data_IF_544414041243
#
_entry.id   IF_544414041243
#
_cell.length_a   1.000
_cell.length_b   1.000
_cell.length_c   1.000
_cell.angle_alpha   90.00
_cell.angle_beta   90.00
_cell.angle_gamma   90.00
#
_symmetry.space_group_name_H-M   'P 1'
#
loop_
_entity.id
_entity.type
_entity.pdbx_description
1 polymer ?
#
# COMPACT_ATOMS: atom_id res chain seq x y z
N UNK A 1 -11.67 22.32 -39.00
CA UNK A 1 -10.36 22.39 -37.96
C UNK A 1 -10.90 21.32 -36.62
N UNK A 2 -11.89 21.93 -36.18
CA UNK A 2 -12.46 20.85 -34.97
C UNK A 2 -12.27 19.47 -35.38
N UNK A 3 -12.51 18.99 -36.40
CA UNK A 3 -12.85 17.68 -35.96
C UNK A 3 -11.55 16.92 -36.17
N UNK A 4 -9.94 17.55 -36.69
CA UNK A 4 -8.72 17.23 -36.73
C UNK A 4 -7.82 17.31 -34.84
N UNK A 5 -8.55 18.65 -34.32
CA UNK A 5 -8.60 18.86 -32.77
C UNK A 5 -8.62 17.64 -32.38
N UNK A 6 -10.05 16.93 -32.26
CA UNK A 6 -10.91 16.10 -31.93
C UNK A 6 -10.21 14.13 -31.54
N UNK A 7 -9.97 14.74 -33.04
CA UNK A 7 -9.20 13.04 -33.34
C UNK A 7 -7.70 13.37 -32.66
N UNK A 8 -6.81 14.01 -31.97
CA UNK A 8 -6.09 14.92 -31.91
C UNK A 8 -6.14 14.37 -30.22
N UNK A 9 -6.56 14.38 -29.51
CA UNK A 9 -7.03 14.96 -28.23
C UNK A 9 -7.82 13.10 -27.70
N UNK A 10 -8.31 12.74 -28.48
CA UNK A 10 -9.13 11.03 -28.42
C UNK A 10 -7.38 10.49 -28.42
N UNK A 11 -6.52 10.62 -29.50
CA UNK A 11 -5.22 9.82 -29.04
C UNK A 11 -4.39 9.82 -28.50
N UNK A 12 -4.71 11.46 -27.52
CA UNK A 12 -3.48 11.88 -26.26
C UNK A 12 -4.18 11.21 -24.92
N UNK A 13 -5.98 10.49 -25.38
CA UNK A 13 -6.36 10.19 -24.33
C UNK A 13 -6.07 8.44 -24.34
N UNK A 14 -5.92 8.08 -24.90
CA UNK A 14 -6.24 6.53 -25.30
C UNK A 14 -5.00 5.65 -25.48
N UNK A 15 -3.92 6.29 -26.15
CA UNK A 15 -2.51 5.81 -26.09
C UNK A 15 -1.85 5.69 -25.06
N UNK A 16 -2.04 6.89 -24.20
CA UNK A 16 -1.24 6.99 -22.44
C UNK A 16 -2.21 6.01 -21.30
N UNK A 17 -3.54 5.84 -21.86
CA UNK A 17 -4.40 5.47 -20.84
C UNK A 17 -4.01 4.08 -21.32
N UNK A 18 -3.99 3.46 -22.08
CA UNK A 18 -4.07 2.20 -22.70
C UNK A 18 -2.33 1.53 -22.36
N UNK A 19 -1.48 2.44 -22.80
CA UNK A 19 -0.05 1.72 -22.23
C UNK A 19 0.25 1.83 -20.74
N UNK A 20 -0.61 2.88 -19.68
CA UNK A 20 -0.79 2.82 -18.31
C UNK A 20 -1.71 1.57 -17.50
N UNK A 21 -2.57 1.20 -18.41
CA UNK A 21 -3.16 0.09 -18.16
C UNK A 21 -2.49 -1.56 -18.30
N UNK A 22 -1.82 -1.19 -19.47
CA UNK A 22 -1.17 -2.32 -19.50
C UNK A 22 -0.06 -2.65 -18.62
N UNK A 23 0.37 -1.43 -18.59
CA UNK A 23 1.86 -1.31 -17.40
C UNK A 23 1.33 -2.02 -16.10
N UNK A 24 0.53 -1.05 -15.13
CA UNK A 24 0.05 -1.47 -14.01
C UNK A 24 -1.49 -2.25 -13.83
N UNK A 25 -1.78 -2.92 -14.57
CA UNK A 25 -3.37 -3.67 -14.59
C UNK A 25 -3.05 -4.70 -15.33
N UNK A 26 -2.76 -5.26 -15.99
CA UNK A 26 -2.45 -6.23 -16.84
C UNK A 26 -1.40 -7.31 -16.18
N UNK A 27 -1.52 -8.54 -15.74
CA UNK A 27 -0.76 -9.36 -15.38
C UNK A 27 -0.32 -10.18 -16.34
N UNK A 28 1.33 -10.09 -16.42
CA UNK A 28 2.27 -10.63 -17.05
C UNK A 28 2.59 -11.60 -16.31
N UNK A 29 3.34 -13.07 -16.90
CA UNK A 29 4.33 -13.68 -16.16
C UNK A 29 5.83 -13.09 -16.54
N UNK A 30 6.53 -12.86 -15.01
CA UNK A 30 8.18 -13.46 -15.09
C UNK A 30 9.24 -13.80 -15.59
N UNK A 31 10.05 -13.82 -15.15
CA UNK A 31 11.22 -14.61 -15.88
C UNK A 31 11.25 -16.31 -14.92
N UNK A 32 10.50 -15.59 -13.98
CA UNK A 32 10.20 -17.18 -12.81
C UNK A 32 8.53 -17.39 -13.07
N UNK A 33 8.06 -17.19 -13.89
CA UNK A 33 6.55 -18.17 -14.61
C UNK A 33 5.40 -17.47 -13.21
N UNK A 34 6.14 -16.31 -12.74
CA UNK A 34 5.55 -15.88 -11.40
C UNK A 34 4.41 -14.72 -12.26
N UNK A 35 3.34 -14.17 -11.63
CA UNK A 35 2.64 -13.57 -12.07
C UNK A 35 2.66 -11.92 -11.36
N UNK A 36 2.61 -11.12 -12.25
CA UNK A 36 3.00 -9.82 -11.73
C UNK A 36 2.43 -8.70 -12.82
N UNK A 37 3.16 -7.69 -12.49
CA UNK A 37 2.65 -6.11 -13.24
C UNK A 37 3.93 -6.14 -14.44
N UNK A 38 3.85 -5.52 -15.40
CA UNK A 38 4.83 -5.15 -16.53
C UNK A 38 5.88 -3.88 -15.42
N UNK A 39 5.17 -2.97 -15.00
CA UNK A 39 6.22 -1.93 -13.67
C UNK A 39 7.35 -2.41 -12.99
N UNK A 40 6.46 -3.81 -11.96
CA UNK A 40 7.40 -4.33 -11.74
C UNK A 40 8.54 -4.97 -11.84
N UNK A 41 8.19 -6.20 -13.31
CA UNK A 41 9.43 -6.21 -14.04
C UNK A 41 10.55 -5.53 -14.50
N UNK A 42 9.76 -4.08 -14.38
CA UNK A 42 10.91 -3.31 -15.21
C UNK A 42 11.61 -2.99 -13.86
N UNK A 43 11.06 -3.01 -12.77
CA UNK A 43 12.02 -2.28 -11.86
C UNK A 43 12.49 -3.32 -11.25
N UNK A 44 11.87 -4.93 -11.30
CA UNK A 44 12.95 -6.01 -10.82
C UNK A 44 14.62 -6.28 -12.12
N UNK A 45 14.26 -6.30 -13.03
CA UNK A 45 15.33 -6.04 -13.93
C UNK A 45 16.49 -4.52 -13.85
N UNK A 46 15.64 -3.71 -13.34
CA UNK A 46 16.79 -2.39 -13.04
C UNK A 46 17.54 -2.71 -12.10
N UNK A 47 16.29 -3.69 -10.83
CA UNK A 47 17.07 -3.76 -9.32
C UNK A 47 18.25 -4.72 -9.53
N UNK A 48 18.22 -6.03 -10.21
CA UNK A 48 19.16 -6.81 -11.02
C UNK A 48 20.47 -6.50 -11.87
N UNK A 49 20.09 -5.19 -12.45
CA UNK A 49 21.70 -4.37 -12.90
C UNK A 49 21.98 -3.72 -11.89
N UNK A 50 21.59 -3.37 -11.00
CA UNK A 50 22.11 -2.27 -9.78
C UNK A 50 22.46 -2.96 -8.47
N UNK A 51 21.97 -4.02 -8.06
CA UNK A 51 21.36 -4.74 -7.00
C UNK A 51 22.57 -4.63 -6.17
N UNK A 52 23.69 -4.57 -6.33
CA UNK A 52 25.01 -4.61 -4.91
C UNK A 52 25.06 -2.95 -4.52
N UNK A 53 24.10 -2.18 -5.36
CA UNK A 53 24.49 -1.02 -5.26
C UNK A 53 23.10 0.27 -4.67
N UNK A 54 22.15 -1.06 -4.31
CA UNK A 54 20.62 -0.49 -3.75
C UNK A 54 20.69 -0.68 -2.42
N UNK A 55 21.33 -1.13 -1.83
CA UNK A 55 21.43 -1.01 0.10
C UNK A 55 22.53 0.22 -0.01
N UNK A 56 23.18 1.08 -0.27
CA UNK A 56 24.14 1.99 -0.28
C UNK A 56 23.17 2.88 -1.00
N UNK A 57 22.32 3.15 -1.59
CA UNK A 57 21.75 3.93 -2.17
C UNK A 57 20.15 4.27 -1.38
N UNK A 58 19.67 3.14 -0.51
CA UNK A 58 18.68 3.14 0.71
C UNK A 58 19.54 4.04 1.63
N UNK A 59 20.79 4.18 1.78
CA UNK A 59 21.39 4.44 3.18
C UNK A 59 21.80 5.70 3.12
N UNK A 60 21.57 6.20 1.48
CA UNK A 60 21.99 7.31 1.05
C UNK A 60 20.49 8.54 1.16
N UNK A 61 20.06 7.86 1.02
CA UNK A 61 18.23 8.59 0.77
C UNK A 61 17.73 9.06 2.28
N UNK A 62 17.99 7.47 3.25
CA UNK A 62 17.55 7.91 4.26
C UNK A 62 18.36 9.17 5.11
N UNK A 63 19.72 8.87 4.86
CA UNK A 63 20.52 10.07 5.30
C UNK A 63 20.32 11.40 5.03
N UNK A 64 20.20 11.69 3.77
CA UNK A 64 19.87 12.84 3.30
C UNK A 64 18.81 13.36 3.89
N UNK A 65 17.40 12.11 3.73
CA UNK A 65 16.14 12.82 4.54
C UNK A 65 15.87 13.29 5.55
N UNK A 66 17.16 12.85 6.59
CA UNK A 66 16.97 13.29 7.99
C UNK A 66 17.92 14.40 8.47
N UNK A 67 19.13 14.55 7.23
CA UNK A 67 19.90 15.64 7.02
C UNK A 67 18.82 16.91 7.22
N UNK A 68 18.53 16.34 6.04
CA UNK A 68 17.33 18.33 5.37
C UNK A 68 15.79 18.30 6.36
N UNK A 69 15.26 17.10 6.50
CA UNK A 69 14.33 17.37 7.72
C UNK A 69 15.02 18.29 9.06
N UNK A 70 16.47 17.82 9.40
CA UNK A 70 16.58 18.34 10.69
C UNK A 70 16.84 20.46 9.98
N UNK A 71 17.62 20.00 8.76
CA UNK A 71 18.11 21.85 8.51
C UNK A 71 16.42 22.35 8.25
N UNK A 72 15.44 21.67 7.61
CA UNK A 72 14.39 22.23 7.76
C UNK A 72 13.74 23.09 9.12
N UNK A 73 13.94 22.86 10.40
CA UNK A 73 13.64 23.38 11.48
C UNK A 73 13.86 24.53 11.51
N UNK A 74 15.30 25.23 10.92
CA UNK A 74 15.70 26.10 11.20
C UNK A 74 15.07 27.17 10.02
N UNK A 75 14.05 26.62 9.32
CA UNK A 75 13.13 27.37 8.10
C UNK A 75 14.11 27.98 7.37
N UNK A 76 14.65 27.47 6.39
CA UNK A 76 15.66 28.31 5.31
C UNK A 76 15.29 28.59 4.19
N UNK A 77 15.17 29.72 3.58
CA UNK A 77 14.84 30.18 2.35
C UNK A 77 14.63 29.44 1.01
N UNK A 78 15.71 27.92 1.02
CA UNK A 78 15.80 27.61 -0.29
C UNK A 78 14.76 25.95 0.02
N UNK A 79 14.76 25.81 0.85
CA UNK A 79 13.45 24.56 1.59
C UNK A 79 12.11 25.20 1.36
N UNK A 80 12.04 26.50 2.10
CA UNK A 80 10.49 27.50 2.14
C UNK A 80 9.82 27.72 0.79
N UNK A 81 11.10 28.48 0.25
CA UNK A 81 10.62 29.09 -1.21
C UNK A 81 10.39 27.94 -2.29
N UNK A 82 10.67 26.37 -2.68
CA UNK A 82 10.83 25.33 -3.14
C UNK A 82 9.57 24.87 -2.89
N UNK A 83 8.53 24.35 -3.56
CA UNK A 83 7.41 23.36 -3.59
C UNK A 83 7.60 22.26 -2.85
N UNK A 84 8.54 21.68 -4.10
CA UNK A 84 9.00 19.86 -4.02
C UNK A 84 10.04 20.20 -2.54
N UNK A 85 10.55 21.04 -1.85
CA UNK A 85 11.72 20.80 -0.96
C UNK A 85 10.96 20.69 -0.02
N UNK A 86 9.95 21.88 0.56
CA UNK A 86 9.02 22.26 1.44
C UNK A 86 8.02 20.57 1.71
N UNK A 87 7.26 20.58 0.48
CA UNK A 87 6.72 19.15 0.57
C UNK A 87 7.70 17.96 1.08
N UNK A 88 8.54 17.77 0.50
CA UNK A 88 9.93 16.48 0.87
C UNK A 88 10.54 16.30 2.60
N UNK A 89 10.42 18.07 3.46
CA UNK A 89 11.49 18.30 4.08
C UNK A 89 11.09 19.00 4.91
N UNK A 90 9.84 19.71 4.69
CA UNK A 90 8.97 20.18 6.12
C UNK A 90 8.28 19.61 6.79
N UNK A 91 8.61 18.80 7.60
CA UNK A 91 7.57 17.91 8.14
C UNK A 91 7.18 18.25 9.89
N UNK A 92 6.34 17.55 10.72
CA UNK A 92 6.15 17.98 11.65
C UNK A 92 7.24 17.00 12.56
N UNK A 93 7.62 17.96 14.12
CA UNK A 93 8.67 17.16 14.61
C UNK A 93 8.66 15.92 14.90
N UNK A 94 7.94 14.69 15.45
CA UNK A 94 7.54 13.64 15.50
C UNK A 94 8.34 13.16 13.95
N UNK A 95 7.74 13.45 13.15
CA UNK A 95 8.11 12.94 12.07
C UNK A 95 9.87 13.12 11.19
N UNK A 96 10.58 14.23 12.08
CA UNK A 96 11.68 14.74 11.61
C UNK A 96 12.38 13.52 12.29
N UNK A 97 11.94 13.31 14.37
CA UNK A 97 12.79 11.96 14.69
C UNK A 97 12.45 10.83 14.03
N UNK A 98 11.59 10.32 13.36
CA UNK A 98 11.23 8.94 12.73
C UNK A 98 12.47 9.01 11.62
N UNK A 99 12.94 10.24 11.01
CA UNK A 99 13.94 9.95 10.10
C UNK A 99 14.92 9.97 10.29
N UNK A 100 15.37 9.99 11.68
CA UNK A 100 16.56 10.30 12.03
C UNK A 100 16.80 8.80 12.30
N UNK A 101 15.69 8.45 13.33
CA UNK A 101 15.91 6.70 13.79
C UNK A 101 15.89 5.79 12.66
N UNK A 102 15.34 6.22 11.52
CA UNK A 102 15.51 5.72 10.19
C UNK A 102 17.01 5.52 9.71
N UNK A 103 17.44 7.01 9.74
CA UNK A 103 19.04 7.09 9.17
C UNK A 103 19.79 6.00 9.97
N UNK A 104 19.57 6.17 11.73
CA UNK A 104 20.15 5.35 12.65
C UNK A 104 20.40 4.06 12.21
N UNK A 105 19.60 3.47 11.70
CA UNK A 105 18.94 2.27 12.13
C UNK A 105 19.57 1.61 10.69
N UNK A 106 19.44 2.13 9.38
CA UNK A 106 20.06 1.99 8.40
C UNK A 106 21.62 1.52 8.19
N UNK A 107 22.26 2.84 8.69
CA UNK A 107 23.67 2.68 9.35
C UNK A 107 23.96 1.71 9.76
N UNK A 108 23.44 1.19 11.16
CA UNK A 108 23.91 0.40 11.61
C UNK A 108 23.92 -1.08 11.01
N UNK A 109 22.28 -1.19 10.02
CA UNK A 109 22.49 -2.55 9.70
C UNK A 109 23.61 -2.76 8.52
N UNK A 110 23.47 -1.58 7.41
CA UNK A 110 24.46 -1.57 6.15
C UNK A 110 26.07 -1.99 6.98
N UNK A 111 26.33 -1.58 8.12
CA UNK A 111 27.99 -1.80 8.26
C UNK A 111 27.75 -2.96 8.99
N UNK A 112 26.68 -3.97 9.28
CA UNK A 112 26.49 -5.02 9.89
C UNK A 112 27.22 -5.08 11.60
N UNK A 113 26.82 -3.77 12.30
CA UNK A 113 27.21 -3.86 13.67
C UNK A 113 26.51 -4.19 14.83
N UNK A 114 26.99 -5.48 15.12
CA UNK A 114 26.28 -6.15 15.97
C UNK A 114 25.66 -7.47 15.24
N UNK A 115 26.36 -7.64 14.11
CA UNK A 115 25.33 -8.89 13.52
C UNK A 115 25.19 -10.11 14.91
N UNK A 116 26.14 -10.14 15.68
CA UNK A 116 26.01 -11.20 16.62
C UNK A 116 24.60 -11.45 17.27
N UNK A 117 24.04 -10.90 17.15
CA UNK A 117 22.57 -10.66 17.24
C UNK A 117 22.02 -10.68 18.84
N UNK A 118 23.41 -9.69 19.50
CA UNK A 118 23.62 -9.68 21.16
C UNK A 118 23.32 -7.72 21.34
N UNK A 119 22.34 -7.86 21.81
CA UNK A 119 21.85 -6.49 22.75
C UNK A 119 21.06 -5.86 22.28
N UNK A 120 21.23 -4.49 22.22
CA UNK A 120 20.30 -3.44 21.47
C UNK A 120 20.22 -3.41 20.23
N UNK A 121 21.74 -3.05 19.80
CA UNK A 121 22.16 -3.36 18.50
C UNK A 121 21.72 -4.00 17.75
N UNK A 122 22.52 -5.62 17.97
CA UNK A 122 21.65 -6.81 17.24
C UNK A 122 20.51 -7.06 17.21
N UNK A 123 19.57 -6.23 17.97
CA UNK A 123 18.13 -6.30 18.02
C UNK A 123 17.87 -5.59 16.76
N UNK A 124 18.52 -4.35 16.50
CA UNK A 124 17.82 -3.66 15.32
C UNK A 124 18.98 -3.92 13.97
N UNK A 125 19.76 -4.71 13.88
CA UNK A 125 20.25 -4.99 13.08
C UNK A 125 20.53 -6.41 11.99
N UNK A 126 19.37 -6.94 13.56
CA UNK A 126 19.22 -8.66 13.07
C UNK A 126 18.66 -9.05 11.66
N UNK A 127 18.60 -9.90 10.63
CA UNK A 127 18.30 -10.55 9.52
C UNK A 127 17.09 -10.22 9.84
N UNK A 128 16.00 -10.71 10.85
CA UNK A 128 14.36 -10.51 10.79
C UNK A 128 14.19 -9.17 11.24
N UNK A 129 14.75 -8.43 11.09
CA UNK A 129 14.13 -7.01 11.67
C UNK A 129 14.99 -5.97 10.91
N UNK A 130 16.15 -5.04 11.20
CA UNK A 130 16.51 -4.27 10.56
C UNK A 130 17.17 -4.81 8.54
N UNK A 131 17.48 -5.75 8.78
CA UNK A 131 18.30 -6.55 7.55
C UNK A 131 17.07 -6.56 6.86
N UNK A 132 16.18 -7.45 7.07
CA UNK A 132 15.19 -7.49 6.33
C UNK A 132 14.03 -6.36 6.04
N UNK A 133 13.89 -5.24 6.88
CA UNK A 133 13.76 -3.93 6.12
C UNK A 133 14.59 -3.27 5.15
N UNK A 134 16.08 -3.52 5.24
CA UNK A 134 17.14 -2.89 4.40
C UNK A 134 16.89 -3.40 3.15
N UNK A 135 17.17 -5.13 3.27
CA UNK A 135 17.53 -5.65 2.04
C UNK A 135 16.50 -6.38 1.46
N UNK A 136 15.51 -6.53 1.46
CA UNK A 136 13.99 -7.26 1.16
C UNK A 136 13.33 -6.31 0.53
N UNK A 137 12.83 -5.06 1.80
CA UNK A 137 11.73 -4.20 1.34
C UNK A 137 12.20 -3.07 0.83
N UNK A 138 13.46 -2.44 1.53
CA UNK A 138 13.72 -1.09 0.72
C UNK A 138 14.47 -1.04 -0.28
N UNK A 139 15.53 -1.50 -0.81
CA UNK A 139 15.93 -2.03 -1.88
C UNK A 139 14.81 -2.35 -2.98
N UNK A 140 13.66 -2.91 -2.67
CA UNK A 140 12.64 -3.14 -4.08
C UNK A 140 11.66 -1.97 -4.11
N UNK A 141 11.31 -1.22 -2.72
CA UNK A 141 10.61 -0.06 -2.72
C UNK A 141 11.11 1.00 -3.35
N UNK A 142 12.56 0.82 -3.07
CA UNK A 142 13.65 2.26 -3.49
C UNK A 142 12.93 2.55 -5.02
N UNK A 143 13.10 1.13 -5.99
CA UNK A 143 13.35 1.87 -7.38
C UNK A 143 11.80 1.60 -7.91
N UNK A 144 11.08 0.43 -7.04
CA UNK A 144 9.73 0.64 -7.73
C UNK A 144 9.06 2.01 -7.63
N UNK A 145 9.37 2.58 -6.64
CA UNK A 145 8.72 4.16 -6.53
C UNK A 145 8.88 5.32 -7.24
N UNK A 146 10.36 5.35 -7.91
CA UNK A 146 11.00 6.00 -9.02
C UNK A 146 10.20 5.84 -10.20
N UNK A 147 9.87 4.31 -10.65
CA UNK A 147 9.58 3.85 -11.97
C UNK A 147 8.36 4.10 -11.49
N UNK A 148 7.21 3.76 -10.79
CA UNK A 148 6.08 3.98 -10.81
C UNK A 148 5.27 5.32 -10.76
N UNK A 149 6.24 6.59 -9.98
CA UNK A 149 6.42 7.54 -9.94
C UNK A 149 6.41 8.49 -11.44
N UNK A 150 7.01 7.87 -11.91
CA UNK A 150 7.28 8.45 -13.57
C UNK A 150 6.38 7.94 -14.38
N UNK A 151 5.52 6.55 -14.30
CA UNK A 151 4.88 5.67 -15.33
C UNK A 151 3.78 6.30 -14.61
N UNK A 152 3.40 6.66 -13.50
CA UNK A 152 1.85 6.88 -12.71
C UNK A 152 1.04 8.21 -13.36
N UNK A 153 1.81 8.83 -13.93
CA UNK A 153 1.21 10.13 -14.69
C UNK A 153 0.33 9.59 -16.18
N UNK A 154 0.71 8.22 -16.29
CA UNK A 154 -0.33 7.40 -17.40
C UNK A 154 -1.63 7.26 -17.41
N UNK A 155 -1.95 7.23 -16.11
CA UNK A 155 -3.15 6.38 -15.55
C UNK A 155 -4.10 8.20 -15.13
N UNK A 156 -3.02 8.86 -14.30
CA UNK A 156 -3.80 10.38 -13.61
C UNK A 156 -4.16 11.55 -14.59
N UNK A 157 -3.12 11.26 -15.35
CA UNK A 157 -3.39 12.39 -16.26
C UNK A 157 -3.79 12.87 -17.94
N UNK A 158 -4.30 11.67 -18.21
CA UNK A 158 -4.59 11.07 -19.63
C UNK A 158 -5.79 10.66 -19.77
N UNK A 159 -6.67 11.15 -18.41
CA UNK A 159 -8.11 11.10 -18.72
C UNK A 159 -9.16 10.01 -18.85
N UNK A 160 -7.81 8.47 -18.10
CA UNK A 160 -8.51 7.26 -17.89
C UNK A 160 -9.68 7.53 -16.23
N UNK A 161 -8.98 7.81 -15.44
CA UNK A 161 -9.30 7.94 -13.68
C UNK A 161 -10.68 8.82 -14.03
N UNK A 162 -11.02 9.31 -14.96
CA UNK A 162 -11.91 10.73 -15.34
C UNK A 162 -13.66 9.28 -15.76
N UNK A 163 -12.88 8.87 -17.16
CA UNK A 163 -13.64 7.84 -18.05
C UNK A 163 -14.22 6.45 -16.89
N UNK A 164 -13.57 6.01 -16.50
CA UNK A 164 -13.50 4.76 -15.16
C UNK A 164 -14.66 5.10 -14.53
N UNK A 165 -14.22 6.30 -13.91
CA UNK A 165 -15.02 7.23 -12.70
C UNK A 165 -15.85 6.80 -13.17
N UNK A 166 -16.95 7.84 -14.13
CA UNK A 166 -17.70 8.13 -14.93
C UNK A 166 -18.43 6.61 -14.91
N UNK A 167 -18.02 5.98 -15.55
CA UNK A 167 -18.73 4.40 -15.97
C UNK A 167 -18.68 3.60 -14.00
N UNK A 168 -18.38 3.81 -13.37
CA UNK A 168 -18.55 2.92 -11.84
C UNK A 168 -18.73 3.19 -10.96
N UNK A 169 -18.81 4.65 -10.77
CA UNK A 169 -19.57 5.68 -9.95
C UNK A 169 -21.10 4.87 -9.21
N UNK A 170 -21.39 4.21 -10.10
CA UNK A 170 -23.16 3.44 -9.71
C UNK A 170 -23.00 1.92 -9.20
N UNK A 171 -21.89 1.85 -9.18
CA UNK A 171 -21.03 0.43 -8.40
C UNK A 171 -20.32 0.98 -6.81
N UNK A 172 -19.91 1.60 -7.34
CA UNK A 172 -18.62 2.36 -6.08
C UNK A 172 -18.99 2.82 -4.89
N UNK A 173 -20.07 3.95 -5.57
CA UNK A 173 -20.79 4.67 -4.70
C UNK A 173 -21.56 4.02 -3.32
N UNK A 174 -22.61 3.11 -4.12
CA UNK A 174 -23.77 2.22 -3.31
C UNK A 174 -23.08 1.89 -2.28
N UNK A 175 -21.87 0.54 -3.05
CA UNK A 175 -21.50 -0.55 -2.74
C UNK A 175 -20.26 -0.31 -1.53
N UNK A 176 -19.69 0.45 -1.59
CA UNK A 176 -18.31 0.95 -1.30
C UNK A 176 -17.71 2.37 -1.05
N UNK A 177 -18.98 3.14 -0.50
CA UNK A 177 -18.98 4.45 -0.44
C UNK A 177 -17.89 5.46 -0.90
N UNK A 178 -16.76 4.98 -2.27
CA UNK A 178 -16.32 5.54 -2.63
C UNK A 178 -16.34 5.37 -4.08
N UNK A 179 -15.46 7.03 -5.01
CA UNK A 179 -15.86 7.24 -6.39
C UNK A 179 -15.64 6.10 -6.32
N UNK A 180 -16.26 6.54 -8.12
CA UNK A 180 -16.47 5.42 -9.31
C UNK A 180 -14.30 5.40 -9.24
N UNK A 181 -14.37 6.31 -9.69
CA UNK A 181 -12.22 6.45 -9.85
C UNK A 181 -11.21 5.47 -9.21
N UNK A 182 -12.14 5.07 -8.05
CA UNK A 182 -10.80 4.41 -6.83
C UNK A 182 -10.90 2.98 -7.83
N UNK A 183 -11.83 2.84 -8.32
CA UNK A 183 -11.91 1.04 -8.97
C UNK A 183 -10.04 0.86 -9.89
N UNK A 184 -9.20 2.21 -10.34
CA UNK A 184 -8.52 1.89 -10.80
C UNK A 184 -7.45 1.52 -9.55
N UNK A 185 -7.50 2.65 -8.68
CA UNK A 185 -6.71 2.26 -7.27
C UNK A 185 -6.74 0.82 -7.20
N UNK A 186 -8.03 0.58 -6.84
CA UNK A 186 -8.25 -1.19 -6.25
C UNK A 186 -8.04 -2.01 -7.62
N UNK A 187 -7.65 -2.05 -8.57
CA UNK A 187 -7.57 -3.08 -9.79
C UNK A 187 -5.68 -2.91 -9.41
N UNK A 188 -5.41 -1.70 -9.69
CA UNK A 188 -3.83 -1.50 -9.95
C UNK A 188 -3.49 -2.44 -8.04
N UNK A 189 -3.83 -2.09 -7.14
CA UNK A 189 -3.68 -2.77 -5.76
C UNK A 189 -3.21 -4.01 -6.06
N UNK A 190 -4.82 -4.82 -6.49
CA UNK A 190 -5.01 -6.14 -6.33
C UNK A 190 -3.97 -7.08 -7.40
N UNK A 191 -4.11 -6.70 -8.17
CA UNK A 191 -3.31 -6.96 -9.94
C UNK A 191 -1.86 -7.01 -9.75
N UNK A 192 -1.36 -5.71 -9.01
CA UNK A 192 0.41 -5.37 -9.37
C UNK A 192 0.38 -5.18 -7.60
N UNK A 193 0.42 -4.47 -6.73
CA UNK A 193 1.20 -4.33 -5.60
C UNK A 193 0.47 -3.51 -4.71
N UNK A 194 -0.14 -4.08 -3.46
CA UNK A 194 -0.96 -2.71 -2.42
C UNK A 194 0.05 -1.77 -1.89
N UNK A 195 1.52 -1.72 -2.24
CA UNK A 195 1.74 -0.45 -2.06
C UNK A 195 1.80 0.95 -3.65
N UNK A 196 1.93 0.11 -4.64
CA UNK A 196 1.31 1.04 -5.97
C UNK A 196 -0.07 1.90 -5.82
N UNK A 197 -1.08 0.71 -5.26
CA UNK A 197 -2.22 1.20 -5.28
C UNK A 197 -2.41 2.74 -3.48
N UNK A 198 -2.08 2.21 -2.68
CA UNK A 198 -1.85 3.27 -1.84
C UNK A 198 -1.00 4.24 -2.08
N UNK A 199 0.15 4.40 -3.02
CA UNK A 199 0.39 5.55 -3.93
C UNK A 199 -0.04 6.44 -4.80
N UNK A 200 -0.98 5.49 -5.65
CA UNK A 200 -1.87 6.14 -6.02
C UNK A 200 -2.80 7.18 -5.02
N UNK A 201 -3.71 6.71 -4.57
CA UNK A 201 -4.32 7.00 -3.77
C UNK A 201 -3.96 8.13 -2.92
N UNK A 202 -2.90 7.89 -2.73
CA UNK A 202 -1.77 9.33 -2.08
C UNK A 202 -1.77 10.54 -2.80
N UNK A 203 -1.55 10.23 -3.91
CA UNK A 203 -1.38 11.31 -5.42
C UNK A 203 -2.93 11.70 -5.39
N UNK A 204 -3.84 10.75 -5.45
CA UNK A 204 -5.48 11.35 -6.08
C UNK A 204 -5.94 12.20 -4.44
N UNK A 205 -5.49 12.06 -3.60
CA UNK A 205 -6.32 12.43 -2.64
C UNK A 205 -5.04 13.98 -2.43
N UNK A 206 -3.71 14.16 -2.77
CA UNK A 206 -3.40 15.39 -2.71
C UNK A 206 -3.34 16.18 -3.71
N UNK A 207 -4.03 15.58 -5.10
CA UNK A 207 -4.58 16.34 -5.84
C UNK A 207 -6.02 16.80 -5.76
N UNK A 208 -6.61 16.49 -4.63
CA UNK A 208 -8.01 16.51 -4.40
C UNK A 208 -9.32 16.21 -5.08
N UNK A 209 -8.92 14.93 -5.34
CA UNK A 209 -9.87 14.00 -6.13
C UNK A 209 -10.53 13.02 -5.11
N UNK A 210 -10.19 12.75 -4.03
CA UNK A 210 -10.48 11.93 -2.65
C UNK A 210 -10.55 13.12 -1.49
N UNK A 211 -11.78 12.86 -0.66
CA UNK A 211 -11.65 13.21 0.75
C UNK A 211 -11.17 12.57 1.13
N UNK A 212 -10.54 12.88 2.51
CA UNK A 212 -9.86 12.32 3.25
C UNK A 212 -11.08 11.07 3.98
N UNK A 213 -12.13 11.01 4.23
CA UNK A 213 -12.79 9.69 4.39
C UNK A 213 -12.58 8.57 3.12
N UNK A 214 -12.15 9.14 2.08
CA UNK A 214 -12.50 8.35 0.80
C UNK A 214 -11.47 7.96 0.58
N UNK A 215 -10.16 8.34 0.97
CA UNK A 215 -8.72 8.09 0.62
C UNK A 215 -8.49 7.22 2.03
N UNK A 216 -8.71 7.44 3.01
CA UNK A 216 -8.89 6.34 3.99
C UNK A 216 -9.17 5.04 3.88
N UNK A 217 -10.64 4.75 3.42
CA UNK A 217 -11.51 3.76 3.30
C UNK A 217 -10.36 2.97 1.97
N UNK A 218 -9.90 3.87 0.69
CA UNK A 218 -9.13 3.19 -0.33
C UNK A 218 -7.96 2.52 0.40
N UNK A 219 -7.16 3.37 1.14
CA UNK A 219 -5.41 2.93 1.15
C UNK A 219 -6.23 1.89 2.19
N UNK A 220 -7.07 1.85 3.09
CA UNK A 220 -7.13 0.37 3.91
C UNK A 220 -7.65 -0.72 4.07
N UNK A 221 -8.88 -0.51 2.28
CA UNK A 221 -9.49 -1.96 2.35
C UNK A 221 -9.82 -2.05 1.10
N UNK A 222 -8.70 -1.22 -0.62
CA UNK A 222 -8.63 -1.82 -1.35
C UNK A 222 -7.21 -1.72 -1.71
N UNK A 223 -6.10 -1.99 -0.59
CA UNK A 223 -4.83 -2.77 -0.55
C UNK A 223 -5.01 -3.80 -0.95
N UNK A 224 -4.17 -4.81 -1.14
CA UNK A 224 -4.62 -6.49 -1.04
C UNK A 224 -3.03 -6.40 -1.55
N UNK A 225 -2.21 -7.99 -0.90
CA UNK A 225 -1.28 -8.41 -1.05
C UNK A 225 -0.78 -9.03 -2.48
N UNK A 226 0.21 -9.09 -2.83
CA UNK A 226 0.47 -9.35 -4.36
C UNK A 226 0.27 -10.82 -4.64
N UNK A 227 -0.38 -11.52 -5.48
CA UNK A 227 -0.57 -12.96 -5.82
C UNK A 227 0.94 -13.33 -5.46
N UNK A 228 1.73 -13.32 -5.92
CA UNK A 228 3.56 -14.01 -5.28
C UNK A 228 3.59 -14.38 -4.29
N UNK A 229 3.41 -13.01 -3.58
CA UNK A 229 3.99 -12.98 -1.74
C UNK A 229 2.34 -13.83 -1.36
N UNK A 230 1.35 -13.86 -1.65
CA UNK A 230 0.58 -14.58 -1.34
C UNK A 230 0.70 -16.41 -1.90
N UNK A 231 1.34 -16.45 -2.19
CA UNK A 231 2.25 -17.79 -2.49
C UNK A 231 3.31 -18.20 -1.85
N UNK A 232 3.98 -17.25 -1.30
CA UNK A 232 5.24 -17.76 -0.30
C UNK A 232 4.54 -18.25 1.19
N UNK A 233 3.39 -17.27 1.19
CA UNK A 233 2.91 -17.28 2.70
C UNK A 233 2.14 -18.68 2.84
N UNK A 234 1.56 -19.17 2.30
CA UNK A 234 1.13 -20.26 1.95
C UNK A 234 2.17 -21.59 1.51
N UNK A 235 3.56 -21.30 1.10
CA UNK A 235 4.38 -22.14 0.90
C UNK A 235 4.73 -22.65 2.53
N UNK A 236 5.35 -21.00 2.55
CA UNK A 236 5.45 -21.24 4.28
C UNK A 236 4.54 -22.16 5.49
N UNK A 237 3.47 -22.53 5.25
CA UNK A 237 2.97 -23.75 5.56
C UNK A 237 2.31 -24.59 4.63
N UNK A 238 3.18 -25.04 4.08
CA UNK A 238 2.55 -26.15 2.87
C UNK A 238 1.22 -27.02 2.75
N UNK A 239 1.31 -25.84 2.10
CA UNK A 239 -0.37 -26.22 1.59
C UNK A 239 -0.58 -25.18 0.05
N UNK A 240 0.48 -25.14 -0.55
CA UNK A 240 0.04 -24.55 -1.89
C UNK A 240 -0.59 -25.50 -2.79
N UNK A 241 -0.98 -26.51 -2.77
CA UNK A 241 -2.36 -27.32 -3.29
C UNK A 241 -3.72 -26.36 -3.29
N UNK A 242 -3.74 -25.89 -1.72
CA UNK A 242 -5.29 -24.81 -1.80
C UNK A 242 -5.44 -23.93 -2.34
N UNK A 243 -4.11 -23.30 -2.89
CA UNK A 243 -4.16 -21.85 -3.42
C UNK A 243 -4.86 -21.03 -4.43
N UNK A 244 -5.95 -22.11 -5.21
CA UNK A 244 -7.32 -21.64 -5.52
C UNK A 244 -8.43 -21.26 -5.24
N UNK A 245 -8.25 -22.48 -4.01
CA UNK A 245 -9.67 -22.31 -2.72
C UNK A 245 -9.23 -21.02 -1.63
N UNK A 246 -8.09 -20.88 -1.46
CA UNK A 246 -7.32 -19.63 -0.25
C UNK A 246 -7.67 -18.48 -0.96
N UNK A 247 -6.81 -18.20 -2.67
CA UNK A 247 -7.03 -16.51 -3.31
C UNK A 247 -8.34 -16.23 -3.85
N UNK A 248 -9.36 -17.04 -3.56
CA UNK A 248 -10.87 -17.03 -4.06
C UNK A 248 -11.35 -16.63 -2.83
N UNK A 249 -11.32 -17.45 -1.31
CA UNK A 249 -11.76 -16.50 -0.10
C UNK A 249 -10.93 -15.40 0.57
N UNK A 250 -9.50 -15.11 0.30
CA UNK A 250 -9.12 -13.70 0.39
C UNK A 250 -9.39 -12.78 -0.79
N UNK A 251 -10.28 -13.00 -1.81
CA UNK A 251 -10.98 -11.79 -2.52
C UNK A 251 -12.42 -11.79 -1.83
N UNK A 252 -12.85 -12.58 -1.36
CA UNK A 252 -14.32 -12.76 -0.98
C UNK A 252 -14.35 -11.77 0.80
N UNK A 253 -13.06 -12.32 1.66
CA UNK A 253 -12.93 -11.33 2.50
C UNK A 253 -12.48 -10.13 2.32
N UNK A 254 -11.77 -10.11 0.96
CA UNK A 254 -11.47 -8.33 1.17
C UNK A 254 -12.54 -7.47 0.58
N UNK A 255 -13.65 -8.42 -0.16
CA UNK A 255 -15.13 -7.48 -0.71
C UNK A 255 -15.54 -6.76 0.68
N UNK A 256 -15.83 -7.98 1.61
CA UNK A 256 -16.74 -8.34 2.42
C UNK A 256 -16.32 -7.04 3.39
N UNK A 257 -14.91 -7.02 3.47
CA UNK A 257 -14.27 -6.19 4.43
C UNK A 257 -14.42 -4.47 3.68
N UNK A 258 -14.43 -4.31 2.44
CA UNK A 258 -14.35 -3.49 1.93
C UNK A 258 -16.10 -2.54 1.78
N UNK A 259 -16.63 -3.77 1.63
CA UNK A 259 -18.35 -3.17 2.10
C UNK A 259 -18.82 -2.71 4.07
N UNK A 260 -18.29 -3.73 4.65
CA UNK A 260 -18.76 -3.58 5.99
C UNK A 260 -17.75 -2.31 6.82
N UNK A 261 -16.40 -2.20 6.39
CA UNK A 261 -15.61 -1.40 7.29
C UNK A 261 -15.61 0.10 7.01
N UNK A 262 -15.82 0.58 5.71
CA UNK A 262 -16.73 2.30 6.23
C UNK A 262 -17.38 2.22 6.46
N UNK A 263 -18.56 1.38 7.26
CA UNK A 263 -19.77 1.90 8.23
C UNK A 263 -19.15 1.93 9.81
N UNK A 264 -18.16 1.48 10.04
CA UNK A 264 -17.50 1.32 11.30
C UNK A 264 -15.97 2.54 11.66
N UNK A 265 -16.14 2.28 13.13
CA UNK A 265 -15.14 3.26 13.37
C UNK A 265 -13.75 2.80 13.04
N UNK A 266 -12.34 3.29 12.63
CA UNK A 266 -12.88 5.00 12.34
C UNK A 266 -12.89 5.71 11.17
N UNK A 267 -13.19 5.05 10.38
CA UNK A 267 -13.77 5.49 8.90
C UNK A 267 -15.05 5.90 8.76
N UNK A 268 -15.82 5.41 9.55
CA UNK A 268 -17.46 5.98 9.63
C UNK A 268 -17.31 7.66 10.38
N UNK A 269 -16.50 8.04 10.90
CA UNK A 269 -16.43 9.60 11.59
C UNK A 269 -15.49 10.17 10.30
N UNK A 270 -14.23 9.78 9.66
CA UNK A 270 -13.63 10.46 8.96
C UNK A 270 -14.50 11.23 8.70
N UNK A 271 -13.79 12.78 8.48
CA UNK A 271 -14.70 14.06 7.44
C UNK A 271 -14.60 13.70 6.12
N UNK A 272 -15.73 14.79 5.37
CA UNK A 272 -15.53 14.50 3.84
C UNK A 272 -14.98 15.78 3.15
N UNK A 273 -13.28 15.75 3.77
CA UNK A 273 -12.67 17.39 3.49
C UNK A 273 -12.21 16.93 3.17
N UNK A 274 -11.57 17.41 1.84
CA UNK A 274 -10.84 17.82 0.50
C UNK A 274 -9.32 18.65 0.98
N UNK A 275 -8.34 18.04 0.63
CA UNK A 275 -6.75 18.82 0.84
C UNK A 275 -7.07 20.18 -0.45
N UNK A 276 -7.96 19.94 -1.77
CA UNK A 276 -7.47 20.93 -2.75
C UNK A 276 -9.20 20.83 -3.16
N UNK A 277 -9.84 21.89 -3.03
CA UNK A 277 -11.18 21.74 -3.35
C UNK A 277 -11.65 22.20 -5.41
N UNK A 278 -12.97 21.29 -5.09
CA UNK A 278 -13.18 21.81 -6.90
C UNK A 278 -13.27 20.64 -7.97
N UNK A 279 -12.34 19.47 -7.24
CA UNK A 279 -11.30 18.23 -8.18
C UNK A 279 -12.43 17.47 -7.84
N UNK A 280 -13.36 17.41 -6.96
CA UNK A 280 -14.53 15.78 -6.78
C UNK A 280 -15.37 15.72 -8.19
N UNK A 281 -15.44 13.99 -8.52
CA UNK A 281 -16.34 13.96 -9.83
C UNK A 281 -17.83 14.24 -8.77
N UNK A 282 -19.12 14.62 -10.13
CA UNK A 282 -20.13 14.68 -9.28
C UNK A 282 -20.70 12.64 -9.20
N UNK A 283 -21.41 12.62 -8.18
CA UNK A 283 -21.81 10.93 -8.24
C UNK A 283 -23.13 10.99 -8.96
N UNK A 284 -23.34 11.52 -9.67
CA UNK A 284 -24.80 11.48 -10.36
C UNK A 284 -24.66 11.94 -11.99
N UNK A 285 -25.01 11.08 -12.51
CA UNK A 285 -24.96 11.76 -14.32
C UNK A 285 -25.60 13.35 -14.69
N UNK A 286 -24.40 14.55 -14.64
CA UNK A 286 -25.35 16.02 -14.82
C UNK A 286 -26.44 15.90 -15.70
N UNK A 287 -27.24 16.86 -15.87
CA UNK A 287 -28.71 17.19 -17.05
C UNK A 287 -27.37 17.73 -18.01
N UNK A 288 -28.33 16.78 -19.16
CA UNK A 288 -27.31 17.07 -20.71
C UNK A 288 -26.91 15.90 -21.00
N UNK A 289 -26.53 14.92 -20.46
CA UNK A 289 -25.98 13.47 -20.96
C UNK A 289 -26.44 12.66 -20.85
N UNK A 290 -26.71 11.62 -21.86
CA UNK A 290 -27.54 10.84 -22.44
C UNK A 290 -26.95 9.17 -21.71
N UNK A 291 -25.21 9.48 -21.33
CA UNK A 291 -25.05 8.19 -20.46
C UNK A 291 -23.71 8.66 -20.01
N UNK A 292 -23.51 7.78 -18.88
CA UNK A 292 -22.25 7.41 -18.31
C UNK A 292 -21.01 7.51 -19.12
N UNK A 293 -21.20 6.90 -20.22
CA UNK A 293 -19.99 6.83 -21.03
C UNK A 293 -19.39 7.86 -21.97
N UNK A 294 -20.49 8.86 -22.47
CA UNK A 294 -20.62 10.12 -23.07
C UNK A 294 -20.37 11.08 -21.79
N UNK A 295 -20.71 10.95 -20.59
CA UNK A 295 -20.00 12.00 -19.43
C UNK A 295 -18.34 11.83 -19.30
N UNK A 296 -18.19 10.39 -19.59
CA UNK A 296 -17.03 10.38 -19.01
C UNK A 296 -16.46 10.11 -19.56
N UNK A 297 -16.60 10.24 -21.47
CA UNK A 297 -15.24 10.54 -22.58
C UNK A 297 -14.93 12.45 -22.54
N UNK A 298 -16.36 13.09 -21.98
CA UNK A 298 -16.38 14.42 -21.86
C UNK A 298 -15.36 15.27 -21.11
N UNK A 299 -15.60 13.92 -19.66
CA UNK A 299 -14.36 14.47 -18.78
C UNK A 299 -13.20 14.43 -19.38
N UNK A 300 -12.89 12.81 -19.45
CA UNK A 300 -11.25 12.70 -20.13
C UNK A 300 -11.04 13.59 -21.01
N UNK A 301 -11.58 13.87 -22.23
CA UNK A 301 -11.14 15.31 -23.26
C UNK A 301 -10.51 15.94 -22.73
N UNK A 302 -11.50 16.70 -21.56
CA UNK A 302 -11.26 18.20 -21.02
C UNK A 302 -9.97 17.55 -20.35
N UNK A 303 -10.27 16.86 -19.26
CA UNK A 303 -8.42 16.75 -18.61
C UNK A 303 -7.52 16.60 -19.75
N UNK A 304 -7.11 15.84 -20.61
CA UNK A 304 -6.50 15.63 -22.13
C UNK A 304 -6.41 17.49 -22.23
N UNK A 305 -7.40 18.16 -22.44
CA UNK A 305 -6.66 19.33 -22.91
C UNK A 305 -6.17 20.51 -22.01
N UNK A 306 -6.28 19.95 -20.66
CA UNK A 306 -5.51 20.92 -19.70
C UNK A 306 -4.15 20.17 -19.63
N UNK A 307 -3.59 18.91 -20.33
CA UNK A 307 -2.41 18.68 -20.24
C UNK A 307 -1.71 19.72 -20.65
N UNK A 308 -0.44 20.19 -19.59
CA UNK A 308 0.77 20.92 -20.14
C UNK A 308 1.66 20.52 -20.99
N UNK A 309 2.12 19.32 -21.45
CA UNK A 309 3.10 18.35 -22.22
C UNK A 309 3.65 17.55 -21.51
N UNK A 310 4.97 17.04 -22.14
CA UNK A 310 5.87 15.91 -21.69
C UNK A 310 6.81 16.61 -20.48
N UNK A 311 7.03 18.16 -20.50
CA UNK A 311 7.99 18.43 -19.40
C UNK A 311 7.22 18.53 -18.17
N UNK A 312 6.01 18.48 -17.84
CA UNK A 312 5.08 18.99 -16.44
C UNK A 312 4.85 17.12 -16.25
N UNK A 313 4.67 16.23 -17.31
CA UNK A 313 4.80 15.14 -16.56
C UNK A 313 6.03 13.95 -15.95
N UNK A 314 6.89 14.58 -16.56
CA UNK A 314 8.44 14.39 -15.80
C UNK A 314 8.45 14.68 -14.60
N UNK A 315 8.04 16.54 -14.58
CA UNK A 315 8.36 17.06 -13.47
C UNK A 315 7.63 16.65 -12.16
N UNK A 316 6.28 16.25 -12.66
CA UNK A 316 5.09 15.43 -11.41
C UNK A 316 5.47 14.16 -11.33
N UNK A 317 5.99 13.27 -12.07
CA UNK A 317 6.96 11.70 -11.44
C UNK A 317 8.04 12.04 -10.56
N UNK A 318 8.85 13.01 -11.27
CA UNK A 318 9.54 13.62 -10.32
C UNK A 318 9.50 14.33 -9.04
N UNK A 319 8.71 14.84 -8.56
CA UNK A 319 7.85 15.33 -7.11
C UNK A 319 7.37 14.34 -7.07
N UNK A 320 7.07 13.26 -7.03
CA UNK A 320 6.19 11.88 -6.83
C UNK A 320 7.18 11.08 -6.30
N UNK A 321 8.27 10.91 -7.07
CA UNK A 321 9.19 10.07 -6.64
C UNK A 321 10.39 10.54 -5.68
N UNK A 322 10.27 11.77 -5.56
CA UNK A 322 11.32 12.23 -4.40
C UNK A 322 9.89 12.45 -3.45
N UNK A 323 9.17 13.04 -3.10
CA UNK A 323 7.98 12.48 -1.60
C UNK A 323 7.95 11.13 -1.25
N UNK A 324 8.36 10.38 -1.84
CA UNK A 324 7.87 8.82 -1.49
C UNK A 324 9.70 8.46 -1.14
N UNK A 325 10.56 8.49 -1.81
CA UNK A 325 12.08 8.16 -1.30
C UNK A 325 12.34 9.17 0.18
N UNK A 326 11.99 10.30 0.18
CA UNK A 326 12.28 11.11 1.34
C UNK A 326 11.29 11.41 2.39
N UNK A 327 9.99 11.01 2.34
CA UNK A 327 9.03 10.78 2.80
C UNK A 327 8.72 9.41 3.51
N UNK A 328 8.81 8.65 2.39
CA UNK A 328 7.73 7.31 2.61
C UNK A 328 8.99 5.77 3.22
N UNK A 329 10.04 5.72 2.49
CA UNK A 329 11.25 5.31 2.68
C UNK A 329 11.90 4.91 4.00
N UNK A 330 11.97 6.29 5.10
CA UNK A 330 12.24 6.33 6.10
C UNK A 330 10.90 5.84 7.37
N UNK A 331 10.19 6.13 7.15
CA UNK A 331 9.00 6.05 7.99
C UNK A 331 9.03 3.77 7.84
N UNK A 332 9.28 3.54 6.88
CA UNK A 332 8.93 2.08 6.71
C UNK A 332 10.18 1.36 7.65
N UNK A 333 11.77 2.41 7.46
CA UNK A 333 13.08 1.64 8.21
C UNK A 333 12.59 1.87 9.28
N UNK A 334 12.23 2.85 9.78
CA UNK A 334 12.07 3.49 11.38
C UNK A 334 11.01 2.43 11.81
N UNK A 335 9.64 2.42 11.15
CA UNK A 335 8.36 2.15 11.92
C UNK A 335 8.76 0.48 11.65
N UNK A 336 8.74 -0.28 10.74
CA UNK A 336 8.93 -1.36 9.95
C UNK A 336 10.13 -2.12 11.03
N UNK A 337 11.31 -1.71 11.66
CA UNK A 337 12.27 -2.59 12.43
C UNK A 337 11.21 -2.69 13.39
N UNK A 338 11.14 -1.09 14.28
CA UNK A 338 10.59 -1.51 15.54
C UNK A 338 9.55 -2.35 15.95
N UNK A 339 8.49 -2.14 14.70
CA UNK A 339 7.44 -2.96 14.57
C UNK A 339 7.94 -4.66 14.79
N UNK A 340 9.05 -5.16 13.81
CA UNK A 340 9.85 -5.98 14.03
C UNK A 340 10.15 -6.63 15.30
N UNK A 341 11.13 -5.51 16.38
CA UNK A 341 11.70 -5.63 17.00
C UNK A 341 10.51 -6.20 18.01
N UNK A 342 9.73 -5.64 18.47
CA UNK A 342 8.79 -5.85 19.59
C UNK A 342 7.65 -7.23 19.22
N UNK A 343 7.87 -7.59 17.68
CA UNK A 343 6.84 -8.70 17.81
C UNK A 343 8.32 -10.22 17.92
N UNK A 344 9.28 -9.86 17.44
CA UNK A 344 10.49 -11.17 17.79
C UNK A 344 11.05 -11.21 18.99
N UNK A 345 11.00 -9.94 19.94
CA UNK A 345 12.03 -10.04 21.35
C UNK A 345 10.76 -9.67 22.56
N UNK A 346 9.39 -9.53 22.20
CA UNK A 346 8.56 -9.27 23.42
C UNK A 346 7.51 -9.98 23.51
N UNK A 347 6.83 -10.03 24.25
CA UNK A 347 5.30 -11.24 24.10
C UNK A 347 4.33 -10.24 24.03
N UNK A 348 4.50 -9.19 23.73
CA UNK A 348 3.16 -7.58 23.87
C UNK A 348 2.84 -8.76 22.57
N UNK A 349 2.84 -9.30 21.81
CA UNK A 349 1.77 -9.56 20.74
C UNK A 349 0.84 -11.11 21.29
N UNK A 350 1.77 -11.72 21.88
CA UNK A 350 1.42 -12.94 22.49
C UNK A 350 0.33 -12.17 23.51
N UNK A 351 0.43 -11.14 24.23
CA UNK A 351 -0.58 -10.74 25.26
C UNK A 351 -1.15 -10.27 24.61
N UNK A 352 -1.30 -9.40 23.31
CA UNK A 352 -2.58 -8.48 22.76
C UNK A 352 -3.53 -10.04 21.89
N UNK A 353 -3.08 -10.65 21.71
CA UNK A 353 -3.63 -12.14 21.09
C UNK A 353 -4.19 -12.81 21.97
N UNK A 354 -4.32 -13.09 23.13
CA UNK A 354 -5.15 -13.32 24.33
C UNK A 354 -6.69 -13.30 24.58
N UNK A 355 -6.84 -11.57 23.66
CA UNK A 355 -8.78 -11.66 23.95
C UNK A 355 -9.43 -12.32 22.60
N UNK A 356 -8.31 -12.75 21.46
CA UNK A 356 -9.37 -13.69 20.57
C UNK A 356 -9.16 -15.13 21.03
N UNK A 357 -8.50 -15.78 22.24
CA UNK A 357 -8.81 -16.90 22.45
C UNK A 357 -10.56 -17.24 22.84
N UNK A 358 -11.46 -16.63 23.28
CA UNK A 358 -12.84 -17.05 23.62
C UNK A 358 -13.36 -17.16 21.67
N UNK A 359 -13.37 -15.92 20.82
CA UNK A 359 -13.62 -16.37 19.57
C UNK A 359 -13.23 -17.48 18.54
N UNK A 360 -12.11 -17.98 18.62
CA UNK A 360 -11.52 -18.74 18.21
C UNK A 360 -12.12 -20.23 18.58
N UNK A 361 -11.80 -20.40 20.10
CA UNK A 361 -12.98 -21.24 20.92
C UNK A 361 -13.95 -21.59 20.58
N UNK A 362 -14.94 -20.33 19.81
CA UNK A 362 -16.66 -19.98 19.73
C UNK A 362 -16.41 -20.86 18.57
N UNK A 363 -15.27 -20.32 17.44
CA UNK A 363 -15.33 -20.72 16.26
C UNK A 363 -15.04 -21.82 16.10
N UNK A 364 -14.33 -22.87 17.13
CA UNK A 364 -13.88 -24.19 17.12
C UNK A 364 -12.55 -24.11 16.24
N UNK A 365 -12.15 -23.47 16.35
CA UNK A 365 -10.50 -23.82 15.70
C UNK A 365 -9.68 -24.47 16.33
N UNK A 366 -9.00 -24.91 16.03
CA UNK A 366 -7.94 -25.90 16.30
C UNK A 366 -7.04 -25.77 17.07
N UNK A 367 -6.26 -25.37 17.84
CA UNK A 367 -5.06 -25.23 18.21
C UNK A 367 -5.19 -23.36 19.00
N UNK A 368 -6.55 -22.91 19.29
CA UNK A 368 -6.83 -21.68 19.52
C UNK A 368 -5.80 -21.03 20.17
N UNK A 369 -5.34 -21.28 21.12
CA UNK A 369 -3.95 -20.39 21.58
C UNK A 369 -2.51 -20.52 20.98
N UNK A 370 -2.33 -20.90 19.76
CA UNK A 370 -1.15 -20.86 19.26
C UNK A 370 -2.12 -19.66 17.64
N UNK A 371 -3.39 -20.23 17.61
CA UNK A 371 -3.78 -19.04 16.23
C UNK A 371 -3.44 -17.59 17.10
N UNK A 372 -4.21 -17.85 18.39
CA UNK A 372 -4.57 -16.25 18.83
C UNK A 372 -3.06 -15.93 18.91
N UNK A 373 -1.97 -16.61 19.31
CA UNK A 373 -0.64 -15.01 19.53
C UNK A 373 -0.72 -14.96 17.92
N UNK A 374 -1.08 -15.35 16.85
CA UNK A 374 -0.58 -14.97 15.28
C UNK A 374 -1.58 -13.91 15.10
N UNK A 375 -2.67 -13.70 15.54
CA UNK A 375 -3.76 -12.99 15.15
C UNK A 375 -3.26 -11.19 15.25
N UNK A 376 -2.66 -10.65 16.12
CA UNK A 376 -1.86 -9.55 16.04
C UNK A 376 -0.42 -9.10 15.50
N UNK A 377 0.17 -10.61 15.39
CA UNK A 377 1.59 -9.97 15.10
C UNK A 377 1.86 -9.93 13.80
N UNK A 378 0.33 -10.14 13.13
CA UNK A 378 -0.08 -9.62 11.87
C UNK A 378 -0.01 -7.73 11.54
N UNK A 379 -0.07 -7.55 12.57
CA UNK A 379 -0.05 -6.17 12.51
C UNK A 379 1.31 -5.68 12.20
N UNK A 380 2.25 -6.54 12.65
CA UNK A 380 3.91 -5.88 12.13
C UNK A 380 4.20 -6.69 10.69
N UNK A 381 4.20 -7.49 10.15
CA UNK A 381 4.35 -8.27 8.82
C UNK A 381 3.01 -9.10 8.57
N UNK A 382 3.23 -9.65 7.16
CA UNK A 382 2.34 -10.47 6.57
C UNK A 382 2.87 -12.16 7.01
N UNK A 383 3.97 -12.12 7.19
CA UNK A 383 4.79 -13.77 6.73
C UNK A 383 4.74 -13.83 8.06
N UNK A 384 5.22 -12.86 9.42
CA UNK A 384 5.31 -14.04 10.75
C UNK A 384 3.96 -14.45 11.02
N UNK A 385 2.68 -14.31 11.04
CA UNK A 385 2.16 -15.41 11.46
C UNK A 385 2.20 -16.84 10.80
N UNK A 386 2.24 -16.57 9.75
CA UNK A 386 2.73 -18.01 8.93
C UNK A 386 3.72 -18.98 9.35
N UNK A 387 5.33 -18.23 9.95
CA UNK A 387 5.98 -18.35 9.96
C UNK A 387 5.75 -19.51 11.79
N UNK A 388 5.34 -18.56 12.39
CA UNK A 388 4.47 -19.23 13.58
C UNK A 388 3.65 -20.25 14.01
N UNK A 389 2.63 -20.48 12.88
CA UNK A 389 1.90 -21.31 12.88
C UNK A 389 2.63 -22.86 11.92
N UNK A 390 3.55 -22.32 11.24
CA UNK A 390 4.05 -23.57 10.30
C UNK A 390 4.02 -25.13 11.18
N UNK A 391 4.64 -25.19 12.13
CA UNK A 391 4.73 -26.19 12.79
C UNK A 391 3.58 -26.91 13.19
N UNK A 392 2.54 -26.01 13.36
CA UNK A 392 1.12 -26.75 13.64
C UNK A 392 0.81 -27.88 13.39
N UNK A 393 0.30 -28.69 13.78
CA UNK A 393 -0.03 -30.13 13.15
C UNK A 393 -1.76 -29.85 12.38
N UNK A 394 -2.31 -29.14 12.76
CA UNK A 394 -3.39 -28.86 12.54
C UNK A 394 -3.49 -27.81 10.59
N UNK A 395 -4.05 -28.87 9.79
CA UNK A 395 -4.28 -28.23 8.61
C UNK A 395 -4.66 -27.13 8.56
N UNK A 396 -6.20 -27.02 9.35
CA UNK A 396 -6.92 -26.06 9.00
C UNK A 396 -6.37 -24.46 10.14
N UNK A 397 -5.81 -25.19 10.88
CA UNK A 397 -5.31 -23.80 11.64
C UNK A 397 -3.94 -23.03 10.84
N UNK A 398 -2.87 -23.90 10.29
CA UNK A 398 -2.12 -23.23 9.10
C UNK A 398 -3.07 -22.39 8.27
N UNK A 399 -4.76 -23.38 7.35
CA UNK A 399 -5.05 -22.46 6.11
C UNK A 399 -5.64 -21.67 6.75
N UNK A 400 -5.73 -21.26 8.17
CA UNK A 400 -7.19 -20.54 8.64
C UNK A 400 -5.93 -18.89 8.72
N UNK A 401 -4.65 -19.26 9.78
CA UNK A 401 -3.97 -18.24 9.54
C UNK A 401 -3.31 -17.65 8.67
N UNK A 402 -2.89 -18.30 7.06
CA UNK A 402 -2.51 -18.36 6.23
C UNK A 402 -3.60 -17.17 5.27
N UNK A 403 -4.64 -17.16 5.16
CA UNK A 403 -5.53 -16.81 4.94
C UNK A 403 -6.18 -15.36 5.97
N UNK A 404 -6.17 -15.01 6.69
CA UNK A 404 -6.15 -14.03 8.36
C UNK A 404 -4.85 -13.19 7.68
N UNK A 405 -3.67 -13.86 7.70
CA UNK A 405 -2.57 -12.98 7.73
C UNK A 405 -2.39 -11.84 6.41
N UNK A 406 -2.63 -12.65 5.04
CA UNK A 406 -3.30 -11.93 3.96
C UNK A 406 -3.88 -10.86 3.92
N UNK A 407 -5.54 -11.33 4.47
CA UNK A 407 -6.37 -10.19 4.46
C UNK A 407 -6.91 -9.04 5.84
N UNK A 408 -5.60 -9.22 6.36
CA UNK A 408 -5.25 -7.82 7.42
C UNK A 408 -4.86 -6.59 6.48
N UNK A 409 -3.85 -6.65 6.10
CA UNK A 409 -3.43 -5.73 4.87
C UNK A 409 -2.12 -4.50 5.17
N UNK A 410 -3.00 -4.41 6.64
CA UNK A 410 -2.29 -3.24 7.55
C UNK A 410 -1.09 -3.07 8.04
N UNK A 411 -0.07 -3.99 7.58
CA UNK A 411 1.37 -4.09 8.29
C UNK A 411 2.34 -2.91 8.54
N UNK A 412 2.79 -2.84 9.84
CA UNK A 412 3.25 -1.55 9.57
C UNK A 412 4.67 -1.82 9.21
N UNK A 413 5.40 -2.76 8.55
CA UNK A 413 6.49 -2.85 7.76
C UNK A 413 6.52 -2.32 6.26
N UNK A 414 4.57 -2.67 5.68
CA UNK A 414 4.94 -2.15 4.13
C UNK A 414 3.72 -1.30 4.33
N UNK A 415 2.44 -2.08 3.98
CA UNK A 415 1.15 -0.79 3.84
C UNK A 415 1.03 0.36 4.62
N UNK A 416 0.95 -0.08 5.97
CA UNK A 416 0.64 0.69 6.90
C UNK A 416 2.17 1.72 7.49
N UNK A 417 3.27 1.52 6.93
CA UNK A 417 4.06 2.30 7.31
C UNK A 417 4.37 3.07 6.12
N UNK A 418 4.10 3.24 5.06
CA UNK A 418 3.63 3.92 3.99
C UNK A 418 2.24 4.99 4.11
N UNK A 419 1.27 4.38 4.49
CA UNK A 419 0.20 5.28 4.97
C UNK A 419 0.72 6.08 6.49
N UNK A 420 0.90 5.89 7.14
CA UNK A 420 2.15 6.56 8.49
C UNK A 420 2.83 7.47 7.82
N UNK A 421 3.75 7.24 6.53
CA UNK A 421 4.90 8.01 5.87
C UNK A 421 4.27 9.70 5.11
N UNK A 422 2.69 8.89 4.28
CA UNK A 422 2.26 9.46 3.60
C UNK A 422 1.20 10.85 4.22
N UNK A 423 0.44 11.81 3.26
CA UNK A 423 -0.55 13.00 3.95
C UNK A 423 -1.70 12.20 4.28
N UNK A 424 -1.87 10.69 4.11
CA UNK A 424 -3.07 10.68 4.22
C UNK A 424 -3.73 9.97 5.46
N UNK A 425 -5.15 10.44 6.16
CA UNK A 425 -5.15 11.34 7.43
C UNK A 425 -5.77 10.01 8.04
N UNK A 426 -4.36 9.91 8.32
CA UNK A 426 -4.55 7.81 9.61
C UNK A 426 -3.94 8.24 10.11
N UNK A 427 -3.85 7.51 11.93
CA UNK A 427 -2.89 7.84 12.57
C UNK A 427 -2.43 5.93 13.18
N UNK A 428 -1.61 5.54 13.55
CA UNK A 428 -1.23 4.21 13.81
C UNK A 428 -2.43 3.53 15.13
N UNK A 429 -2.97 4.38 15.77
CA UNK A 429 -4.44 3.74 16.61
C UNK A 429 -5.38 3.43 15.40
N UNK A 430 -5.93 4.34 14.83
CA UNK A 430 -6.93 3.89 13.49
C UNK A 430 -6.82 2.72 12.24
N UNK A 431 -5.33 2.73 12.30
CA UNK A 431 -4.91 1.75 11.28
C UNK A 431 -5.08 0.07 12.31
N UNK A 432 -4.73 0.31 13.45
CA UNK A 432 -4.84 -1.14 14.42
C UNK A 432 -6.19 -1.44 14.38
N UNK A 433 -7.39 0.01 14.98
CA UNK A 433 -8.64 -0.58 15.12
C UNK A 433 -8.99 -1.01 13.54
N UNK A 434 -9.01 -0.71 12.57
CA UNK A 434 -9.41 -0.84 11.06
C UNK A 434 -8.84 -2.58 10.82
N UNK A 435 -7.23 -2.91 11.25
CA UNK A 435 -6.71 -4.45 11.27
C UNK A 435 -7.37 -5.24 12.11
N UNK A 436 -7.47 -4.84 13.43
CA UNK A 436 -8.70 -5.94 14.12
C UNK A 436 -10.01 -6.23 13.20
N UNK A 437 -10.66 -5.03 13.18
CA UNK A 437 -12.06 -5.14 12.12
C UNK A 437 -11.57 -5.95 11.28
N UNK A 438 -10.97 -5.95 10.30
CA UNK A 438 -10.41 -6.98 9.05
C UNK A 438 -10.37 -8.29 9.86
N UNK A 439 -9.34 -8.05 11.07
CA UNK A 439 -9.07 -10.03 11.41
C UNK A 439 -10.36 -10.75 11.86
N UNK A 440 -11.12 -9.55 12.80
CA UNK A 440 -12.11 -10.16 12.90
C UNK A 440 -13.41 -10.92 11.99
N UNK A 441 -13.66 -9.78 10.88
CA UNK A 441 -14.48 -10.04 10.00
C UNK A 441 -13.54 -11.31 9.06
N UNK A 442 -12.94 -11.62 8.70
CA UNK A 442 -12.10 -12.62 8.19
C UNK A 442 -12.06 -13.84 8.86
N UNK A 443 -11.64 -13.85 10.12
CA UNK A 443 -12.23 -15.17 10.96
C UNK A 443 -13.70 -16.04 10.84
N UNK A 444 -14.54 -14.73 10.63
CA UNK A 444 -16.05 -15.14 10.90
C UNK A 444 -16.41 -15.49 9.59
N UNK A 445 -15.28 -15.11 8.63
CA UNK A 445 -15.87 -15.66 7.29
C UNK A 445 -15.24 -16.83 7.02
N UNK A 446 -13.81 -17.08 7.00
CA UNK A 446 -12.73 -17.77 7.09
C UNK A 446 -12.93 -19.39 7.62
N UNK A 447 -13.34 -19.39 9.01
CA UNK A 447 -13.10 -20.08 9.92
C UNK A 447 -14.30 -21.29 9.31
N UNK A 448 -15.92 -20.98 9.07
CA UNK A 448 -16.79 -21.59 8.51
C UNK A 448 -16.65 -22.24 7.20
N UNK A 449 -15.97 -21.56 6.66
CA UNK A 449 -15.20 -22.55 4.98
C UNK A 449 -14.47 -23.42 5.43
N UNK A 450 -13.29 -23.22 6.27
CA UNK A 450 -12.03 -23.54 6.95
C UNK A 450 -12.87 -25.65 7.49
N UNK A 451 -13.79 -25.28 8.04
CA UNK A 451 -14.44 -26.50 8.69
C UNK A 451 -15.21 -27.09 7.47
N UNK A 452 -15.55 -26.58 6.31
CA UNK A 452 -16.26 -27.49 4.77
C UNK A 452 -14.67 -27.89 4.57
N UNK A 453 -14.13 -27.37 4.39
CA UNK A 453 -12.72 -27.98 3.97
C UNK A 453 -11.91 -29.05 4.37
N UNK A 454 -11.63 -29.06 5.83
CA UNK A 454 -10.78 -29.77 6.72
C UNK A 454 -11.93 -30.87 7.56
#
# INVERSE_FOLDING_TARGET
METKSNAKLKALFIIPSVIGVILFMIPVKNSADEWTVVVKIIADIIAGAIGGFLPLLCVIILTISAIMALISLAKPKFIMDSDIMRECFACKPIWIVVRVLAAIFVWLTYLGVGEDGVGLIGMITGGGQGGFVLYDLLTTLVIIFVIAALLLPLLLDFGLLEFVGALLTKVMRPLFKVPGRAAVDCITSWIGDGTLGVMLTCNQYEGGYYSAKEASIIATLFSAVSITFTLVVLDTVDMLEYFGTYYLIVCLVGIICAIICPYLYPLRKKPNTYLVEGKAAPDTLPEGYKSNVEYGMDLAMKRVAEHKGIGEFFKSGAKNACSMWFGVLPSVMAIGTIALILANFTPIFEWLGIPFRPLLQLLQVPEADAVASTMIVGFTDMLTPAILIAESTSQMAKFIVAVVSVTQVLYLSEVGGLILGSKLPLNIWELFVIFLERTIISLLIVCPIAHLLF
#
